data_IF_392401648062
#
_entry.id   IF_392401648062
#
_cell.length_a   1.000
_cell.length_b   1.000
_cell.length_c   1.000
_cell.angle_alpha   90.00
_cell.angle_beta   90.00
_cell.angle_gamma   90.00
#
_symmetry.space_group_name_H-M   'P 1'
#
loop_
_entity.id
_entity.type
_entity.pdbx_description
1 polymer ?
#
# COMPACT_ATOMS: atom_id res chain seq x y z
N UNK A 1 7.60 9.89 -11.34
CA UNK A 1 7.19 9.94 -10.33
C UNK A 1 5.54 10.48 -9.82
N UNK A 2 5.19 10.28 -8.79
CA UNK A 2 3.92 10.01 -8.29
C UNK A 2 3.54 11.10 -7.38
N UNK A 3 3.18 12.64 -7.10
CA UNK A 3 2.98 13.32 -6.11
C UNK A 3 4.74 13.34 -5.03
N UNK A 4 5.59 13.06 -5.95
CA UNK A 4 7.29 12.99 -5.49
C UNK A 4 7.61 12.25 -4.77
N UNK A 5 7.27 11.07 -5.22
CA UNK A 5 7.52 9.78 -4.64
C UNK A 5 8.45 9.50 -5.80
N UNK A 6 9.52 7.96 -6.01
CA UNK A 6 9.81 7.43 -6.62
C UNK A 6 9.42 6.35 -6.41
N UNK A 7 9.00 5.18 -7.22
CA UNK A 7 7.89 3.94 -6.99
C UNK A 7 8.80 3.25 -7.81
N UNK A 8 9.27 2.02 -6.99
CA UNK A 8 9.73 0.55 -7.36
C UNK A 8 8.23 -0.46 -6.80
N UNK A 9 8.86 -1.02 -8.50
CA UNK A 9 8.62 -2.78 -7.70
C UNK A 9 8.75 -3.16 -6.74
N UNK A 10 8.03 -3.88 -5.76
CA UNK A 10 8.23 -4.81 -4.62
C UNK A 10 9.13 -5.81 -4.83
N UNK A 11 9.69 -6.55 -6.03
CA UNK A 11 9.71 -7.81 -6.31
C UNK A 11 10.95 -8.16 -6.01
N UNK A 12 11.92 -7.19 -5.53
CA UNK A 12 13.24 -7.43 -4.66
C UNK A 12 13.47 -7.62 -3.25
N UNK A 13 11.88 -7.39 -2.85
CA UNK A 13 11.78 -6.96 -1.40
C UNK A 13 10.23 -8.37 -1.02
N UNK A 14 11.24 -9.63 -0.90
CA UNK A 14 10.32 -10.90 -0.73
C UNK A 14 9.31 -11.23 -2.05
N UNK A 15 9.55 -10.77 -2.54
CA UNK A 15 8.26 -11.09 -4.06
C UNK A 15 6.97 -10.85 -3.88
N UNK A 16 6.40 -10.41 -2.76
CA UNK A 16 5.01 -10.55 -2.39
C UNK A 16 4.12 -8.99 -2.41
N UNK A 17 5.65 -7.67 -2.64
CA UNK A 17 5.03 -6.19 -2.16
C UNK A 17 5.13 -6.18 -3.81
N UNK A 18 3.87 -5.30 -4.56
CA UNK A 18 3.59 -4.37 -5.65
C UNK A 18 4.60 -3.28 -5.68
N UNK A 19 4.90 -2.87 -4.97
CA UNK A 19 5.85 -1.57 -5.01
C UNK A 19 6.23 -0.72 -3.62
N UNK A 20 7.28 -0.22 -3.73
CA UNK A 20 7.80 0.51 -3.02
C UNK A 20 7.85 2.01 -3.22
N UNK A 21 7.63 3.08 -2.52
CA UNK A 21 7.40 4.48 -3.17
C UNK A 21 8.57 4.78 -1.90
N UNK A 22 9.25 5.77 -2.39
CA UNK A 22 10.37 6.50 -1.40
C UNK A 22 10.34 7.86 -1.89
N UNK A 23 10.78 8.55 -0.88
CA UNK A 23 10.88 10.33 -0.87
C UNK A 23 11.82 10.51 0.12
N UNK A 24 13.10 11.54 -0.05
CA UNK A 24 14.27 11.73 0.83
C UNK A 24 14.58 10.62 1.87
N UNK A 25 14.64 9.39 1.42
CA UNK A 25 15.33 8.53 2.15
C UNK A 25 14.33 7.91 3.22
N UNK A 26 12.62 8.06 3.11
CA UNK A 26 11.70 7.27 3.62
C UNK A 26 10.95 6.68 2.58
N UNK A 27 10.23 5.48 3.06
CA UNK A 27 9.61 4.52 2.20
C UNK A 27 8.26 4.22 2.97
N UNK A 28 7.63 3.74 2.02
CA UNK A 28 6.46 3.07 2.50
C UNK A 28 5.88 1.64 1.54
N UNK A 29 4.97 0.69 1.73
CA UNK A 29 4.75 -0.48 1.13
C UNK A 29 3.82 -0.31 0.46
N UNK A 30 3.35 -0.67 -0.27
CA UNK A 30 2.27 -0.43 -1.13
C UNK A 30 1.76 -1.64 -1.83
N UNK A 31 0.63 -2.27 -1.77
CA UNK A 31 -0.23 -3.52 -2.38
C UNK A 31 -1.30 -3.15 -3.38
N UNK A 32 -1.45 -3.18 -4.36
CA UNK A 32 -3.09 -3.04 -5.40
C UNK A 32 -3.80 -3.91 -5.14
N UNK A 33 -4.96 -3.65 -5.30
CA UNK A 33 -6.11 -4.96 -5.69
C UNK A 33 -7.13 -3.64 -6.27
N UNK A 34 -8.29 -4.44 -7.23
CA UNK A 34 -8.98 -4.08 -7.89
C UNK A 34 -10.25 -3.68 -7.18
N UNK A 35 -10.64 -4.50 -6.25
CA UNK A 35 -11.99 -4.67 -5.24
C UNK A 35 -11.35 -5.57 -4.40
N UNK A 36 -11.57 -5.30 -2.95
CA UNK A 36 -11.35 -5.98 -1.75
C UNK A 36 -13.02 -6.94 -1.62
N UNK A 37 -13.37 -7.59 -2.72
CA UNK A 37 -14.44 -7.87 -2.08
C UNK A 37 -14.93 -9.53 -1.30
N UNK A 38 -13.95 -10.02 -1.01
CA UNK A 38 -14.10 -10.90 -0.14
C UNK A 38 -12.94 -11.40 0.85
N UNK A 39 -13.06 -12.06 1.85
CA UNK A 39 -12.05 -11.78 2.89
C UNK A 39 -10.52 -12.48 1.89
N UNK A 40 -10.63 -13.27 1.52
CA UNK A 40 -9.80 -13.94 0.78
C UNK A 40 -8.97 -12.76 0.13
N UNK A 41 -9.40 -12.43 -0.38
CA UNK A 41 -8.77 -11.26 -1.32
C UNK A 41 -8.06 -10.62 -0.13
N UNK A 42 -9.08 -10.01 1.01
CA UNK A 42 -8.22 -8.91 2.20
C UNK A 42 -7.05 -9.92 2.88
N UNK A 43 -7.05 -11.03 2.91
CA UNK A 43 -6.11 -11.70 3.56
C UNK A 43 -4.61 -12.18 2.90
N UNK A 44 -5.36 -12.15 1.42
CA UNK A 44 -3.97 -12.16 0.63
C UNK A 44 -3.28 -10.86 0.58
N UNK A 45 -4.12 -9.60 0.34
CA UNK A 45 -3.45 -8.56 -0.25
C UNK A 45 -2.92 -7.94 1.01
N UNK A 46 -3.33 -7.89 2.43
CA UNK A 46 -3.07 -7.40 3.74
C UNK A 46 -1.72 -8.17 4.02
N UNK A 47 -2.25 -9.73 4.06
CA UNK A 47 -0.64 -11.13 4.66
C UNK A 47 0.47 -10.83 3.59
N UNK A 48 0.28 -10.22 2.75
CA UNK A 48 1.50 -10.09 1.74
C UNK A 48 2.35 -8.93 3.12
N UNK A 49 1.96 -8.63 4.14
CA UNK A 49 3.10 -7.71 4.56
C UNK A 49 3.70 -8.28 5.81
N UNK A 50 3.04 -9.59 6.39
CA UNK A 50 3.52 -10.37 7.20
C UNK A 50 5.10 -10.57 7.61
N UNK A 51 5.75 -10.90 5.86
CA UNK A 51 7.10 -11.18 6.19
C UNK A 51 8.29 -9.86 6.19
N UNK A 52 7.35 -8.33 6.46
CA UNK A 52 7.79 -7.39 6.05
C UNK A 52 7.94 -6.74 7.81
N UNK A 53 9.41 -7.05 8.11
CA UNK A 53 9.73 -6.67 9.10
C UNK A 53 9.88 -5.18 9.76
N UNK A 54 9.67 -4.25 8.71
CA UNK A 54 10.54 -3.00 8.71
C UNK A 54 9.16 -2.11 9.09
N UNK A 55 9.20 -1.51 9.69
CA UNK A 55 8.31 -0.56 10.83
C UNK A 55 7.56 0.48 9.96
N UNK A 56 8.17 0.84 8.59
CA UNK A 56 7.44 1.95 7.60
C UNK A 56 6.17 1.60 7.02
N UNK A 57 5.70 2.47 7.06
CA UNK A 57 4.31 2.45 6.80
C UNK A 57 3.72 1.63 5.69
N UNK A 58 2.51 0.64 5.67
CA UNK A 58 2.00 -0.45 4.90
C UNK A 58 0.62 0.34 4.34
N UNK A 59 0.75 -0.08 2.81
CA UNK A 59 -0.84 0.64 2.62
C UNK A 59 -1.10 -0.41 1.36
N UNK A 60 -2.64 -0.50 1.35
CA UNK A 60 -3.51 -1.20 0.36
C UNK A 60 -3.96 -0.14 -0.21
N UNK A 61 -4.16 0.10 -1.72
CA UNK A 61 -5.42 0.78 -2.89
C UNK A 61 -6.33 -0.40 -2.87
N UNK A 62 -7.21 0.15 -3.57
CA UNK A 62 -8.04 -0.74 -4.05
C UNK A 62 -9.19 0.54 -4.41
N UNK A 63 -10.16 0.47 -5.61
CA UNK A 63 -11.60 1.18 -5.19
C UNK A 63 -12.70 1.25 -4.42
N UNK A 64 -12.31 0.38 -3.25
CA UNK A 64 -13.50 0.33 -2.46
C UNK A 64 -13.83 1.79 -1.62
N UNK A 65 -14.86 1.42 -1.31
CA UNK A 65 -14.98 3.47 -0.69
C UNK A 65 -15.15 3.30 0.92
N UNK A 66 -15.12 2.10 1.39
CA UNK A 66 -14.97 1.59 2.77
C UNK A 66 -13.61 1.81 3.10
N UNK A 67 -13.43 1.98 4.38
CA UNK A 67 -12.21 2.20 5.35
C UNK A 67 -12.16 0.71 5.71
N UNK A 68 -11.52 0.15 5.06
CA UNK A 68 -10.74 -1.68 5.62
C UNK A 68 -9.31 -1.61 5.90
N UNK A 69 -9.27 -0.60 6.69
CA UNK A 69 -7.75 -0.21 7.39
C UNK A 69 -7.86 -1.41 8.94
N UNK A 70 -6.85 -2.02 8.94
CA UNK A 70 -6.50 -3.20 10.01
C UNK A 70 -5.13 -3.99 10.35
N UNK A 71 -4.83 -3.97 11.09
CA UNK A 71 -3.41 -4.92 11.58
C UNK A 71 -2.52 -3.58 11.49
N UNK A 72 -2.63 -2.47 11.69
CA UNK A 72 -1.97 -1.03 11.42
C UNK A 72 -1.50 -1.08 9.70
N UNK A 73 -2.08 -1.65 9.03
CA UNK A 73 -2.09 -1.54 7.59
C UNK A 73 -3.40 -0.56 7.12
N UNK A 74 -3.17 1.21 6.23
CA UNK A 74 -4.25 1.04 6.09
C UNK A 74 -4.80 1.30 4.56
N UNK A 75 -5.83 1.35 4.55
CA UNK A 75 -6.18 0.92 3.30
C UNK A 75 -7.08 2.79 2.71
N UNK A 76 -6.30 2.64 1.81
CA UNK A 76 -6.77 4.13 0.71
C UNK A 76 -7.70 3.77 -0.70
N UNK A 77 -8.56 4.53 -0.83
CA UNK A 77 -8.94 4.63 -2.49
C UNK A 77 -7.83 5.31 -3.09
N UNK A 78 -7.85 4.38 -4.46
CA UNK A 78 -6.88 4.80 -5.13
C UNK A 78 -6.93 6.20 -5.94
N UNK A 79 -8.28 6.31 -5.98
CA UNK A 79 -8.83 7.17 -7.06
C UNK A 79 -8.75 8.61 -6.08
N UNK A 80 -8.96 8.70 -4.90
CA UNK A 80 -8.89 9.60 -4.00
C UNK A 80 -7.65 9.87 -3.81
N UNK A 81 -6.84 8.87 -3.84
CA UNK A 81 -5.07 9.47 -3.95
C UNK A 81 -4.70 9.96 -4.63
N UNK A 82 -5.28 9.87 -5.92
CA UNK A 82 -4.57 10.13 -7.56
C UNK A 82 -5.34 11.85 -7.52
N UNK A 83 -6.16 12.29 -7.00
CA UNK A 83 -7.02 13.05 -7.13
C UNK A 83 -6.14 13.90 -5.84
N UNK A 84 -5.25 13.66 -5.28
CA UNK A 84 -4.53 14.54 -3.67
C UNK A 84 -5.38 14.84 -2.70
N UNK A 85 -6.59 13.89 -2.43
CA UNK A 85 -7.60 13.99 -1.26
C UNK A 85 -7.13 13.02 -0.29
N UNK A 86 -6.07 12.51 -0.39
CA UNK A 86 -5.28 11.80 0.70
C UNK A 86 -3.85 11.63 0.43
N UNK A 87 -2.86 11.59 1.26
CA UNK A 87 -2.07 11.35 1.10
C UNK A 87 -0.79 10.27 2.23
N UNK A 88 0.27 9.54 1.59
CA UNK A 88 1.42 8.61 2.01
C UNK A 88 1.73 9.21 3.25
N UNK A 89 2.04 8.24 4.24
CA UNK A 89 3.12 8.98 5.27
C UNK A 89 4.25 7.56 4.84
N UNK A 90 5.61 8.53 4.84
CA UNK A 90 6.65 7.60 4.99
C UNK A 90 7.55 7.56 5.87
N UNK A 91 8.34 7.03 6.04
CA UNK A 91 9.18 6.82 7.16
C UNK A 91 10.47 5.46 7.18
#
# INVERSE_FOLDING_TARGET
MIQGFTVFTGKTFKGEIDFVAVKEQKKCFIQVAYLLSSEETIKREFGAFEKITDASPKYVFSLDRIDLSHDGIEHLNIVDFLLHKVQLHLS
#
